data_IF_933136618735
#
_entry.id   IF_933136618735
#
_cell.length_a   1.000
_cell.length_b   1.000
_cell.length_c   1.000
_cell.angle_alpha   90.00
_cell.angle_beta   90.00
_cell.angle_gamma   90.00
#
_symmetry.space_group_name_H-M   'P 1'
#
loop_
_entity.id
_entity.type
_entity.pdbx_description
1 polymer ?
#
# COMPACT_ATOMS: atom_id res chain seq x y z
N UNK A 1 14.33 -0.90 -9.68
CA UNK A 1 14.97 -0.01 -7.91
C UNK A 1 15.37 -1.29 -7.30
N UNK A 2 16.30 -1.38 -6.61
CA UNK A 2 16.83 -2.54 -5.96
C UNK A 2 15.67 -2.16 -4.72
N UNK A 3 15.69 -3.47 -3.97
CA UNK A 3 14.91 -3.81 -2.77
C UNK A 3 16.00 -3.76 -1.75
N UNK A 4 15.95 -2.33 -0.88
CA UNK A 4 16.27 -2.13 0.09
C UNK A 4 15.66 -2.84 1.79
N UNK A 5 16.06 -3.30 2.74
CA UNK A 5 15.49 -3.88 3.18
C UNK A 5 14.62 -2.43 4.20
N UNK A 6 13.54 -2.73 4.63
CA UNK A 6 13.25 -1.63 5.13
C UNK A 6 13.96 -1.43 7.06
N UNK A 7 14.94 -0.52 7.26
CA UNK A 7 15.22 -0.12 8.83
C UNK A 7 14.63 0.16 9.84
N UNK A 8 13.37 -0.35 9.49
CA UNK A 8 12.10 -0.06 10.79
C UNK A 8 11.12 0.86 10.43
N UNK A 9 10.07 0.93 11.24
CA UNK A 9 9.11 0.85 11.48
C UNK A 9 8.72 2.67 12.18
N UNK A 10 8.58 3.68 11.67
CA UNK A 10 8.10 5.09 12.16
C UNK A 10 6.80 5.26 12.59
N UNK A 11 6.82 6.47 13.37
CA UNK A 11 5.22 6.96 14.11
C UNK A 11 4.79 7.80 12.73
N UNK A 12 3.83 8.44 12.54
CA UNK A 12 3.50 9.30 11.81
C UNK A 12 4.04 10.97 12.29
N UNK A 13 3.78 10.71 13.22
CA UNK A 13 4.61 12.44 13.80
C UNK A 13 6.15 11.96 13.73
N UNK A 14 6.51 11.14 13.42
CA UNK A 14 8.37 10.93 13.36
C UNK A 14 8.53 11.12 11.86
N UNK A 15 7.55 10.77 11.09
CA UNK A 15 7.96 10.65 9.61
C UNK A 15 7.22 12.34 8.93
N UNK A 16 6.62 12.72 10.11
CA UNK A 16 6.05 14.31 9.51
C UNK A 16 7.57 14.94 10.09
N UNK A 17 8.57 14.83 10.74
CA UNK A 17 9.40 15.69 11.10
C UNK A 17 10.71 15.50 10.60
N UNK A 18 10.80 14.16 10.06
CA UNK A 18 11.96 13.77 9.05
C UNK A 18 11.36 14.48 7.85
N UNK A 19 10.09 14.41 7.24
CA UNK A 19 9.74 15.39 5.80
C UNK A 19 10.00 16.93 6.15
N UNK A 20 9.98 17.47 7.32
CA UNK A 20 10.21 18.97 7.46
C UNK A 20 11.31 19.21 7.50
N UNK A 21 12.47 18.39 8.25
CA UNK A 21 13.43 18.31 8.04
C UNK A 21 14.41 18.37 6.49
N UNK A 22 13.82 17.37 5.68
CA UNK A 22 14.43 17.35 4.66
C UNK A 22 15.11 15.88 4.29
N UNK A 23 14.73 15.27 5.02
CA UNK A 23 15.30 13.82 5.50
C UNK A 23 14.61 12.91 4.13
N UNK A 24 13.29 13.24 4.06
CA UNK A 24 12.48 12.20 2.80
C UNK A 24 13.04 12.72 1.45
N UNK A 25 13.73 11.72 1.22
CA UNK A 25 13.97 12.01 -0.71
C UNK A 25 12.60 11.37 -1.41
N UNK A 26 11.67 10.76 -1.08
CA UNK A 26 10.49 10.21 -1.85
C UNK A 26 10.30 9.21 -0.92
N UNK A 27 9.01 8.48 -1.09
CA UNK A 27 8.25 7.14 -0.94
C UNK A 27 7.50 6.45 -1.76
N UNK A 28 7.01 5.37 -1.29
CA UNK A 28 6.87 4.27 -1.97
C UNK A 28 5.52 3.24 -1.54
N UNK A 29 4.38 3.21 -2.33
CA UNK A 29 2.87 2.28 -1.35
C UNK A 29 3.84 1.09 -2.22
N UNK A 30 4.12 0.16 -1.19
CA UNK A 30 3.98 -1.31 -1.61
C UNK A 30 2.41 -1.97 -0.85
N UNK A 31 2.63 -3.67 -1.60
CA UNK A 31 1.89 -4.46 -1.24
C UNK A 31 2.83 -4.96 0.28
N UNK A 32 1.69 -5.44 1.02
CA UNK A 32 2.47 -6.54 2.01
C UNK A 32 2.71 -8.15 1.22
N UNK A 33 3.64 -8.57 1.42
CA UNK A 33 4.02 -9.59 0.65
C UNK A 33 3.50 -11.32 1.51
N UNK A 34 3.03 -10.99 2.68
CA UNK A 34 2.01 -11.83 3.40
C UNK A 34 0.51 -12.43 3.20
N UNK A 35 0.78 -12.06 2.12
CA UNK A 35 -0.72 -12.55 1.06
C UNK A 35 -2.01 -11.72 1.25
N UNK A 36 -2.26 -10.89 2.45
CA UNK A 36 -3.56 -9.75 3.13
C UNK A 36 -3.70 -9.06 1.80
N UNK A 37 -3.15 -8.64 1.12
CA UNK A 37 -3.21 -7.65 -0.06
C UNK A 37 -3.39 -6.44 0.83
N UNK A 38 -2.71 -5.93 1.72
CA UNK A 38 -2.60 -5.00 2.58
C UNK A 38 -1.35 -3.84 1.31
N UNK A 39 -1.79 -2.48 1.94
CA UNK A 39 -0.83 -1.53 1.24
C UNK A 39 0.04 -1.21 2.68
N UNK A 40 1.30 -0.69 2.13
CA UNK A 40 2.03 -0.18 3.46
C UNK A 40 2.76 0.48 2.85
N UNK A 41 3.07 2.17 3.60
CA UNK A 41 3.71 3.24 2.97
C UNK A 41 5.26 3.06 3.21
N UNK A 42 6.12 3.24 2.85
CA UNK A 42 7.75 3.34 2.50
C UNK A 42 8.01 5.04 2.29
N UNK A 43 8.50 5.28 3.61
CA UNK A 43 9.58 6.77 2.75
C UNK A 43 10.68 5.90 2.77
N UNK A 44 11.68 7.17 1.98
CA UNK A 44 13.31 6.97 1.56
C UNK A 44 14.00 7.89 2.35
N UNK A 45 14.39 7.74 3.44
CA UNK A 45 15.56 8.59 4.26
C UNK A 45 16.77 8.29 4.12
N UNK A 46 17.48 8.99 3.27
CA UNK A 46 18.89 8.85 3.27
C UNK A 46 19.63 7.89 2.69
N UNK A 47 19.61 6.88 3.03
CA UNK A 47 19.67 5.61 2.47
C UNK A 47 19.01 4.59 2.82
N UNK A 48 18.50 4.60 3.91
CA UNK A 48 17.26 3.68 4.45
C UNK A 48 15.96 3.76 3.81
N UNK A 49 14.93 2.64 3.92
CA UNK A 49 14.21 2.77 3.95
C UNK A 49 12.73 2.59 5.13
N UNK A 50 11.88 3.77 5.40
CA UNK A 50 11.46 3.78 6.78
C UNK A 50 9.62 2.93 6.47
N UNK A 51 8.92 2.40 7.32
CA UNK A 51 7.75 1.92 6.98
C UNK A 51 6.70 3.01 8.01
N UNK A 52 5.74 3.46 7.22
CA UNK A 52 4.81 4.34 8.03
C UNK A 52 4.04 2.78 9.14
N UNK A 53 4.37 3.40 10.61
CA UNK A 53 4.01 2.49 10.84
C UNK A 53 2.47 3.55 11.94
N UNK A 54 1.57 2.71 12.72
CA UNK A 54 0.79 2.87 13.44
C UNK A 54 0.81 4.18 14.26
N UNK A 55 -0.42 5.18 14.96
CA UNK A 55 0.18 6.06 15.80
C UNK A 55 1.66 5.68 17.13
N UNK A 56 1.82 4.83 17.26
CA UNK A 56 2.76 4.60 18.08
C UNK A 56 4.08 4.14 17.60
N UNK A 57 4.14 4.06 16.48
CA UNK A 57 5.58 3.96 15.82
C UNK A 57 5.88 2.26 15.72
N UNK A 58 5.04 1.31 16.13
CA UNK A 58 6.10 0.02 16.55
C UNK A 58 5.45 -0.84 15.52
N UNK A 59 4.11 -0.71 15.19
CA UNK A 59 4.22 -1.75 14.09
C UNK A 59 3.43 -0.83 12.56
N UNK A 60 3.94 -1.58 11.68
CA UNK A 60 3.24 -1.50 10.38
C UNK A 60 1.97 -1.00 10.17
N UNK A 61 1.39 0.54 10.11
CA UNK A 61 0.37 0.56 9.67
C UNK A 61 -0.08 -0.17 8.45
N UNK A 62 -1.25 -1.05 8.46
CA UNK A 62 -1.66 -1.29 6.92
C UNK A 62 -2.96 -0.82 6.77
N UNK A 63 -3.22 -0.63 5.48
CA UNK A 63 -4.23 -0.17 4.65
C UNK A 63 -5.02 -1.04 3.30
N UNK A 64 -6.56 -1.03 3.74
CA UNK A 64 -7.26 -1.61 2.57
C UNK A 64 -7.20 -1.19 1.60
N UNK A 65 -7.21 0.06 1.11
CA UNK A 65 -7.19 1.11 -0.13
C UNK A 65 -6.13 1.83 -0.05
N UNK A 66 -5.58 2.21 -1.18
CA UNK A 66 -4.50 3.20 -1.81
C UNK A 66 -5.12 4.38 -1.27
N UNK A 67 -6.32 5.06 -1.57
CA UNK A 67 -7.10 6.20 -0.84
C UNK A 67 -6.80 6.55 0.37
N UNK A 68 -6.68 5.83 1.46
CA UNK A 68 -6.82 5.89 2.53
C UNK A 68 -5.26 5.62 2.89
N UNK A 69 -4.28 5.05 2.31
CA UNK A 69 -2.46 5.57 2.60
C UNK A 69 -2.43 7.03 2.03
N UNK A 70 -2.91 7.27 1.25
CA UNK A 70 -2.47 8.37 0.36
C UNK A 70 -2.70 9.37 1.22
N UNK A 71 -3.90 9.71 1.92
CA UNK A 71 -4.24 10.42 2.73
C UNK A 71 -3.22 10.43 3.89
N UNK A 72 -3.14 9.21 4.56
CA UNK A 72 -2.58 9.00 5.61
C UNK A 72 -0.60 9.71 5.33
N UNK A 73 -0.21 9.45 4.25
CA UNK A 73 0.96 10.02 3.86
C UNK A 73 1.19 11.14 3.62
N UNK A 74 -0.40 11.98 2.74
CA UNK A 74 -0.47 14.17 2.64
C UNK A 74 -0.37 14.06 4.04
N UNK A 75 -1.04 13.67 5.26
CA UNK A 75 -1.11 13.93 6.58
C UNK A 75 0.50 14.32 7.43
N UNK A 76 1.09 13.19 6.89
CA UNK A 76 2.85 13.61 6.65
C UNK A 76 3.12 14.35 5.82
N UNK A 77 2.97 14.70 5.30
CA UNK A 77 3.39 16.11 4.39
C UNK A 77 4.07 15.37 3.14
N UNK A 78 4.00 13.96 2.51
CA UNK A 78 4.60 13.55 1.52
C UNK A 78 3.65 13.63 0.93
N UNK A 79 3.14 14.44 -0.38
CA UNK A 79 2.55 14.27 -1.38
C UNK A 79 2.97 13.52 -2.90
N UNK A 80 4.36 12.76 -3.24
CA UNK A 80 4.27 12.43 -4.14
C UNK A 80 5.44 11.14 -3.61
N UNK A 81 4.67 10.16 -4.70
CA UNK A 81 5.00 8.78 -3.84
C UNK A 81 4.88 7.89 -5.45
N UNK A 82 5.70 6.53 -5.08
CA UNK A 82 5.43 5.38 -6.18
C UNK A 82 4.88 4.53 -6.05
N UNK A 83 4.00 3.84 -7.09
CA UNK A 83 2.82 2.69 -6.57
C UNK A 83 3.95 1.28 -6.76
N UNK A 84 4.08 0.69 -6.04
CA UNK A 84 4.99 -0.56 -6.77
C UNK A 84 3.55 -1.56 -6.66
N UNK A 85 3.00 -1.41 -7.51
CA UNK A 85 2.00 -2.73 -8.18
C UNK A 85 2.46 -4.61 -8.46
N UNK A 86 3.02 -4.75 -8.12
CA UNK A 86 3.40 -6.03 -8.18
C UNK A 86 2.94 -6.86 -7.37
N UNK A 87 2.21 -7.58 -7.96
CA UNK A 87 1.18 -8.98 -6.81
C UNK A 87 -0.02 -7.94 -6.46
N UNK A 88 -0.40 -6.68 -7.15
CA UNK A 88 -1.46 -6.02 -6.81
C UNK A 88 -2.63 -6.41 -7.61
N UNK A 89 -3.72 -6.91 -7.14
CA UNK A 89 -4.62 -7.35 -7.81
C UNK A 89 -6.16 -6.38 -7.39
N UNK A 90 -6.41 -5.76 -8.79
CA UNK A 90 -7.14 -4.42 -8.05
C UNK A 90 -8.63 -5.41 -8.04
N UNK A 91 -9.36 -4.49 -7.08
CA UNK A 91 -10.64 -5.30 -6.68
C UNK A 91 -12.13 -5.10 -7.93
N UNK A 92 -11.74 -4.73 -8.54
CA UNK A 92 -12.52 -4.60 -9.75
C UNK A 92 -12.53 -5.71 -10.44
N UNK A 93 -11.31 -6.66 -10.44
CA UNK A 93 -10.68 -7.50 -11.42
C UNK A 93 -11.11 -8.94 -10.45
N UNK A 94 -11.38 -8.79 -9.58
CA UNK A 94 -11.92 -9.37 -8.53
C UNK A 94 -13.43 -9.87 -8.59
N UNK A 95 -13.97 -8.42 -8.51
CA UNK A 95 -15.41 -9.17 -8.77
C UNK A 95 -16.33 -9.39 -10.07
N UNK A 96 -15.40 -9.24 -10.87
CA UNK A 96 -15.37 -9.63 -12.47
C UNK A 96 -14.68 -11.35 -12.47
N UNK A 97 -14.18 -11.24 -11.90
CA UNK A 97 -13.99 -13.01 -11.94
C UNK A 97 -15.43 -14.17 -11.22
N UNK A 98 -15.76 -13.00 -9.70
CA UNK A 98 -16.39 -13.70 -9.19
C UNK A 98 -17.95 -13.89 -9.77
N UNK A 99 -17.95 -12.87 -11.21
CA UNK A 99 -19.56 -13.13 -12.04
C UNK A 99 -19.68 -13.66 -12.91
N UNK A 100 -18.00 -13.90 -13.62
CA UNK A 100 -18.40 -14.58 -14.94
C UNK A 100 -18.43 -15.85 -15.36
N UNK A 101 -18.49 -16.84 -14.28
CA UNK A 101 -18.60 -18.30 -14.21
C UNK A 101 -19.79 -18.88 -14.01
N UNK A 102 -20.55 -18.07 -13.83
CA UNK A 102 -22.22 -18.39 -12.76
C UNK A 102 -23.42 -18.83 -13.95
N UNK A 103 -23.42 -17.84 -15.07
CA UNK A 103 -24.58 -17.78 -15.66
C UNK A 103 -24.62 -18.37 -17.41
N UNK A 104 -24.22 -19.91 -17.48
CA UNK A 104 -24.44 -20.43 -18.57
C UNK A 104 -24.66 -21.93 -18.28
N UNK A 105 -25.50 -21.85 -17.93
CA UNK A 105 -26.20 -23.18 -17.80
C UNK A 105 -27.80 -23.36 -17.25
N UNK A 106 -28.55 -22.84 -18.26
CA UNK A 106 -29.80 -22.76 -18.31
C UNK A 106 -30.31 -22.61 -19.92
N UNK A 107 -29.38 -22.91 -20.64
CA UNK A 107 -30.10 -23.33 -22.07
C UNK A 107 -31.22 -24.40 -22.13
N UNK A 108 -32.26 -24.23 -22.42
CA UNK A 108 -33.13 -25.32 -23.44
C UNK A 108 -33.20 -26.76 -23.01
N UNK A 109 -34.28 -27.21 -22.03
CA UNK A 109 -34.81 -28.75 -22.80
C UNK A 109 -36.28 -27.90 -22.66
N UNK A 110 -36.29 -28.42 -24.35
CA UNK A 110 -37.68 -28.65 -24.89
C UNK A 110 -38.06 -30.34 -25.18
N UNK A 111 -39.04 -30.41 -24.68
CA UNK A 111 -39.59 -31.51 -25.61
C UNK A 111 -40.99 -31.63 -24.73
#
# INVERSE_FOLDING_TARGET
MAMREPKGVVSPMTLRELVDTGAVTGAVIRLDDDGQGLLVGVALVGDGERILGTARGTEPRYFTSIDGLVSAMQDCGINEFKLDARGFVSRGKKASARRGFGRSAQGKLGV
#
